data_IF_872777926861
#
_entry.id   IF_872777926861
#
_cell.length_a   1.000
_cell.length_b   1.000
_cell.length_c   1.000
_cell.angle_alpha   90.00
_cell.angle_beta   90.00
_cell.angle_gamma   90.00
#
_symmetry.space_group_name_H-M   'P 1'
#
loop_
_entity.id
_entity.type
_entity.pdbx_description
1 polymer ?
#
# COMPACT_ATOMS: atom_id res chain seq x y z
N UNK A 1 -1.17 -8.51 -20.32
CA UNK A 1 -0.64 -10.09 -20.31
C UNK A 1 0.21 -9.39 -21.66
N UNK A 2 -0.49 -9.34 -23.02
CA UNK A 2 -0.53 -8.86 -23.76
C UNK A 2 0.96 -7.96 -24.32
N UNK A 3 0.49 -6.71 -23.76
CA UNK A 3 1.85 -6.05 -23.61
C UNK A 3 3.42 -6.35 -23.24
N UNK A 4 3.08 -7.72 -22.44
CA UNK A 4 4.59 -8.17 -21.72
C UNK A 4 5.06 -9.09 -22.75
N UNK A 5 4.27 -9.85 -23.65
CA UNK A 5 4.46 -10.72 -24.26
C UNK A 5 4.81 -9.99 -25.75
N UNK A 6 4.45 -8.93 -26.08
CA UNK A 6 4.62 -8.24 -27.72
C UNK A 6 5.91 -7.11 -27.06
N UNK A 7 6.72 -6.66 -26.17
CA UNK A 7 7.16 -6.03 -25.75
C UNK A 7 9.07 -6.13 -25.69
N UNK A 8 9.10 -6.70 -26.30
CA UNK A 8 10.42 -7.63 -26.87
C UNK A 8 10.44 -7.53 -28.24
N UNK A 9 9.44 -7.84 -28.58
CA UNK A 9 9.27 -7.80 -30.48
C UNK A 9 8.95 -6.69 -30.82
N UNK A 10 7.93 -5.71 -30.16
CA UNK A 10 7.42 -4.56 -30.36
C UNK A 10 8.70 -3.57 -30.24
N UNK A 11 9.18 -3.30 -28.92
CA UNK A 11 10.20 -2.09 -28.60
C UNK A 11 11.48 -2.19 -28.32
N UNK A 12 11.81 -4.27 -28.73
CA UNK A 12 13.08 -4.36 -28.21
C UNK A 12 13.27 -4.29 -26.60
N UNK A 13 12.07 -4.42 -25.29
CA UNK A 13 12.60 -3.92 -24.04
C UNK A 13 11.61 -5.12 -23.33
N UNK A 14 12.05 -5.31 -22.07
CA UNK A 14 11.73 -6.42 -20.99
C UNK A 14 11.01 -5.65 -19.92
N UNK A 15 9.96 -5.85 -19.72
CA UNK A 15 9.59 -5.37 -18.06
C UNK A 15 9.38 -6.91 -17.14
N UNK A 16 10.64 -6.00 -16.46
CA UNK A 16 11.02 -6.60 -15.08
C UNK A 16 10.38 -6.71 -13.35
N UNK A 17 9.22 -5.47 -13.71
CA UNK A 17 8.55 -5.23 -12.87
C UNK A 17 6.69 -4.77 -13.13
N UNK A 18 5.76 -5.35 -12.64
CA UNK A 18 4.33 -5.24 -12.46
C UNK A 18 3.88 -4.59 -11.66
N UNK A 19 3.71 -3.37 -11.51
CA UNK A 19 2.60 -2.30 -10.41
C UNK A 19 1.27 -3.20 -9.98
N UNK A 20 1.12 -3.46 -9.52
CA UNK A 20 -0.36 -4.10 -8.80
C UNK A 20 -1.21 -3.30 -7.95
N UNK A 21 -2.61 -3.61 -8.24
CA UNK A 21 -3.53 -2.84 -7.56
C UNK A 21 -4.57 -3.53 -6.33
N UNK A 22 -3.59 -4.69 -6.46
CA UNK A 22 -4.25 -5.85 -5.22
C UNK A 22 -5.12 -6.86 -6.11
N UNK A 23 -5.46 -6.70 -7.12
CA UNK A 23 -5.33 -8.08 -7.71
C UNK A 23 -4.66 -9.05 -8.05
N UNK A 24 -4.60 -10.60 -7.72
CA UNK A 24 -3.85 -11.29 -7.87
C UNK A 24 -4.19 -12.35 -9.47
N UNK A 25 -5.32 -11.52 -10.22
CA UNK A 25 -5.70 -12.70 -11.43
C UNK A 25 -4.68 -12.44 -12.45
N UNK A 26 -4.30 -10.96 -12.86
CA UNK A 26 -3.75 -10.72 -13.61
C UNK A 26 -2.29 -11.03 -13.78
N UNK A 27 -2.28 -10.87 -12.67
CA UNK A 27 -0.08 -11.61 -12.58
C UNK A 27 0.05 -12.45 -12.51
N UNK A 28 -1.20 -13.44 -11.52
CA UNK A 28 -1.01 -15.05 -12.27
C UNK A 28 -1.00 -15.21 -13.76
N UNK A 29 -1.66 -14.47 -14.61
CA UNK A 29 -2.04 -14.58 -15.92
C UNK A 29 -0.36 -14.49 -16.48
N UNK A 30 0.37 -13.18 -15.96
CA UNK A 30 1.36 -13.20 -16.62
C UNK A 30 3.07 -14.14 -16.52
N UNK A 31 2.81 -14.67 -15.15
CA UNK A 31 3.68 -15.85 -14.83
C UNK A 31 3.39 -17.11 -15.65
N UNK A 32 2.18 -17.44 -15.69
CA UNK A 32 1.52 -18.46 -16.50
C UNK A 32 1.90 -18.14 -18.39
N UNK A 33 2.20 -16.92 -18.74
CA UNK A 33 2.47 -16.62 -19.79
C UNK A 33 3.76 -16.24 -20.10
N UNK A 34 4.55 -16.92 -19.09
CA UNK A 34 6.21 -16.24 -19.21
C UNK A 34 6.85 -15.76 -19.98
N UNK A 35 6.28 -14.44 -20.18
CA UNK A 35 6.71 -13.50 -21.28
C UNK A 35 8.12 -13.20 -21.91
N UNK A 36 9.25 -13.87 -21.05
CA UNK A 36 10.47 -13.68 -21.16
C UNK A 36 11.38 -14.97 -20.45
N UNK A 37 12.13 -15.49 -21.28
CA UNK A 37 13.31 -16.79 -21.19
C UNK A 37 13.76 -16.85 -20.13
N UNK A 38 14.24 -15.57 -19.90
CA UNK A 38 15.08 -15.87 -18.45
C UNK A 38 15.02 -14.84 -17.49
N UNK A 39 13.71 -14.39 -17.21
CA UNK A 39 13.27 -13.36 -16.28
C UNK A 39 11.76 -13.38 -16.19
N UNK A 40 11.77 -13.91 -14.51
CA UNK A 40 10.93 -13.78 -13.81
C UNK A 40 10.08 -11.83 -13.28
N UNK A 41 8.55 -11.98 -14.05
CA UNK A 41 8.55 -10.26 -13.31
C UNK A 41 8.15 -10.59 -12.86
N UNK A 42 8.94 -9.49 -11.24
CA UNK A 42 8.11 -9.46 -10.02
C UNK A 42 7.18 -8.60 -9.96
N UNK A 43 6.29 -8.65 -9.04
CA UNK A 43 4.93 -8.30 -8.46
C UNK A 43 5.71 -6.78 -7.43
N UNK A 44 4.96 -5.77 -7.79
CA UNK A 44 4.82 -4.86 -6.76
C UNK A 44 3.48 -3.61 -6.47
N UNK A 45 3.66 -3.99 -5.05
CA UNK A 45 2.12 -3.48 -4.96
C UNK A 45 2.19 -1.85 -5.09
N UNK A 46 0.74 -1.13 -5.32
CA UNK A 46 0.89 -0.02 -6.18
C UNK A 46 0.44 0.74 -4.55
N UNK A 47 1.42 1.73 -3.61
CA UNK A 47 1.52 2.56 -2.46
C UNK A 47 -0.09 2.87 -2.32
N UNK A 48 -0.03 3.89 -3.90
CA UNK A 48 -1.80 4.32 -3.73
C UNK A 48 -3.04 3.70 -3.52
N UNK A 49 -2.81 2.31 -3.75
CA UNK A 49 -3.91 1.59 -3.54
C UNK A 49 -4.22 0.95 -2.12
N UNK A 50 -2.86 0.62 -1.84
CA UNK A 50 -2.98 0.42 -0.44
C UNK A 50 -3.00 1.43 0.48
N UNK A 51 -2.72 2.14 0.40
CA UNK A 51 -3.32 3.72 1.18
C UNK A 51 -4.74 3.99 0.70
N UNK A 52 -5.35 3.89 -0.55
CA UNK A 52 -7.06 3.94 -0.43
C UNK A 52 -7.46 3.07 -0.04
N UNK A 53 -6.81 1.42 0.19
CA UNK A 53 -7.60 0.06 0.85
C UNK A 53 -7.97 0.55 2.19
N UNK A 54 -6.68 1.08 2.90
CA UNK A 54 -6.18 1.18 3.96
C UNK A 54 -7.65 2.87 4.54
N UNK A 55 -7.72 3.18 3.73
CA UNK A 55 -8.87 4.46 3.85
C UNK A 55 -10.19 3.92 3.77
N UNK A 56 -10.58 3.03 3.03
CA UNK A 56 -11.74 2.21 2.67
C UNK A 56 -11.82 1.17 4.40
N UNK A 57 -11.35 0.31 4.61
CA UNK A 57 -11.28 -0.31 5.39
C UNK A 57 -11.72 0.52 6.73
N UNK A 58 -11.20 1.67 7.02
CA UNK A 58 -10.98 2.64 8.09
C UNK A 58 -12.47 3.35 8.01
N UNK A 59 -13.04 3.60 6.84
CA UNK A 59 -14.11 4.29 6.61
C UNK A 59 -15.09 3.01 7.02
N UNK A 60 -15.38 1.50 6.49
CA UNK A 60 -16.54 0.36 6.81
C UNK A 60 -16.24 0.56 8.22
N UNK A 61 -15.13 0.52 9.14
CA UNK A 61 -15.13 0.34 10.81
C UNK A 61 -16.12 1.85 11.00
N UNK A 62 -16.41 3.02 10.45
CA UNK A 62 -17.04 3.90 11.08
C UNK A 62 -18.40 3.73 10.92
N UNK A 63 -19.04 3.17 10.05
CA UNK A 63 -19.82 3.00 9.20
C UNK A 63 -20.61 1.36 10.01
N UNK A 64 -19.82 0.36 10.40
CA UNK A 64 -20.43 -0.58 10.50
C UNK A 64 -20.74 -0.89 12.73
N UNK A 65 -21.99 -0.77 12.74
CA UNK A 65 -22.30 -0.29 14.42
C UNK A 65 -21.54 -1.45 15.40
N UNK A 66 -21.05 -2.53 14.82
CA UNK A 66 -20.78 -3.31 15.47
C UNK A 66 -18.98 -3.22 15.88
N UNK A 67 -18.50 -2.19 15.28
CA UNK A 67 -17.14 -2.14 15.37
C UNK A 67 -17.18 -1.08 16.22
N UNK A 68 -17.76 -1.05 17.33
CA UNK A 68 -17.85 -0.28 18.51
C UNK A 68 -18.43 1.00 18.79
N UNK A 69 -18.76 1.89 19.69
CA UNK A 69 -19.44 3.19 20.51
C UNK A 69 -19.51 3.95 19.03
N UNK A 70 -20.58 4.33 19.47
CA UNK A 70 -20.65 5.93 17.89
C UNK A 70 -19.79 6.75 18.02
N UNK A 71 -19.56 7.39 19.35
CA UNK A 71 -18.88 8.32 19.69
C UNK A 71 -17.27 8.01 19.39
N UNK A 72 -16.77 6.97 19.24
CA UNK A 72 -15.45 5.97 18.50
C UNK A 72 -15.16 6.25 17.14
N UNK A 73 -16.51 5.66 16.46
CA UNK A 73 -16.31 5.35 15.03
C UNK A 73 -16.57 7.03 14.53
N UNK A 74 -17.26 8.22 14.95
CA UNK A 74 -17.37 9.57 14.23
C UNK A 74 -15.69 10.56 14.89
N UNK A 75 -15.36 9.80 16.08
CA UNK A 75 -13.74 10.32 16.08
C UNK A 75 -12.56 9.41 15.02
N UNK A 76 -12.52 8.49 14.56
CA UNK A 76 -12.09 7.88 13.54
C UNK A 76 -12.43 8.48 11.53
N UNK A 77 -13.64 8.45 12.04
CA UNK A 77 -14.40 8.94 10.88
C UNK A 77 -13.46 10.46 10.42
N UNK A 78 -13.50 11.47 11.35
CA UNK A 78 -12.89 12.78 10.86
C UNK A 78 -11.21 12.57 11.04
N UNK A 79 -10.42 11.59 11.11
CA UNK A 79 -9.18 11.30 11.16
C UNK A 79 -8.75 10.38 10.58
N UNK A 80 -9.25 9.79 9.74
CA UNK A 80 -9.22 8.93 8.26
C UNK A 80 -7.61 9.37 7.61
N UNK A 81 -7.94 10.72 7.00
CA UNK A 81 -7.38 11.23 6.23
C UNK A 81 -5.75 12.09 7.05
N UNK A 82 -6.16 11.87 8.48
CA UNK A 82 -4.52 12.36 9.24
C UNK A 82 -4.16 11.13 9.72
N UNK A 83 -4.54 9.85 9.90
CA UNK A 83 -3.66 8.64 9.79
C UNK A 83 -2.59 8.54 8.35
N UNK A 84 -4.04 8.41 7.08
CA UNK A 84 -3.15 8.23 6.23
C UNK A 84 -2.16 9.36 5.70
N UNK A 85 -2.12 10.68 6.66
CA UNK A 85 -0.98 11.41 6.07
C UNK A 85 0.37 11.05 6.77
N UNK A 86 -0.17 10.84 8.40
CA UNK A 86 1.33 10.12 8.74
C UNK A 86 1.80 9.30 8.43
N UNK A 87 1.39 7.86 8.07
CA UNK A 87 1.83 7.13 7.60
C UNK A 87 2.78 7.26 6.09
N UNK A 88 2.25 8.37 5.37
CA UNK A 88 3.10 9.30 4.14
C UNK A 88 4.09 9.77 4.72
N UNK A 89 4.26 10.58 5.45
CA UNK A 89 5.34 11.32 6.32
C UNK A 89 6.24 10.45 7.37
N UNK A 90 5.96 9.53 7.85
CA UNK A 90 6.84 8.15 7.95
C UNK A 90 7.50 7.70 6.73
N UNK A 91 6.75 7.29 6.00
CA UNK A 91 7.37 6.99 4.53
C UNK A 91 8.26 7.79 4.12
N UNK A 92 7.95 8.65 4.03
CA UNK A 92 9.18 10.25 3.64
C UNK A 92 10.27 10.25 4.50
N UNK A 93 10.12 10.49 5.72
CA UNK A 93 11.41 10.47 6.73
C UNK A 93 12.11 9.29 6.66
N UNK A 94 11.74 8.15 6.36
CA UNK A 94 12.42 6.71 6.82
C UNK A 94 13.19 6.80 5.19
N UNK A 95 12.57 7.01 4.19
CA UNK A 95 13.37 7.30 2.83
C UNK A 95 14.70 8.96 2.93
N UNK A 96 14.66 9.69 3.62
CA UNK A 96 15.98 10.62 3.59
C UNK A 96 16.62 10.05 4.60
N UNK A 97 16.59 9.54 5.60
CA UNK A 97 17.16 8.59 6.87
C UNK A 97 17.85 7.84 7.20
N UNK A 98 17.32 7.01 5.99
CA UNK A 98 17.69 5.34 5.95
C UNK A 98 16.93 4.76 6.77
N UNK A 99 16.86 3.43 6.59
CA UNK A 99 15.70 2.60 7.82
C UNK A 99 16.25 1.39 7.58
N UNK A 100 15.90 0.44 8.25
CA UNK A 100 15.20 -1.12 8.22
C UNK A 100 13.59 -1.38 7.80
N UNK A 101 13.71 -2.53 7.32
CA UNK A 101 11.85 -2.73 7.18
C UNK A 101 11.54 -2.80 8.58
N UNK A 102 11.75 -2.72 9.61
CA UNK A 102 11.03 -2.94 11.01
C UNK A 102 11.81 -1.65 11.43
N UNK A 103 11.57 -0.53 11.36
CA UNK A 103 12.01 0.62 11.36
C UNK A 103 10.43 1.11 10.54
N UNK A 104 10.73 1.16 9.66
CA UNK A 104 9.44 1.50 8.87
C UNK A 104 8.34 1.19 9.32
N UNK A 105 8.53 0.41 9.94
CA UNK A 105 6.94 -0.47 9.91
C UNK A 105 6.48 0.07 11.46
N UNK A 106 7.36 0.30 12.35
CA UNK A 106 7.41 0.99 13.80
C UNK A 106 6.17 2.15 13.31
N UNK A 107 7.08 3.04 12.57
CA UNK A 107 6.71 4.36 11.93
C UNK A 107 5.12 3.88 11.28
N UNK A 108 4.76 3.44 11.07
CA UNK A 108 3.71 3.49 10.20
C UNK A 108 2.25 2.54 11.06
N UNK A 109 2.88 2.23 12.12
CA UNK A 109 1.95 1.55 13.14
C UNK A 109 1.46 2.60 14.44
N UNK A 110 2.84 3.86 14.55
CA UNK A 110 2.73 4.53 15.57
C UNK A 110 1.83 5.65 15.12
N UNK A 111 1.82 6.18 13.36
CA UNK A 111 1.31 6.83 12.94
C UNK A 111 -0.45 6.71 13.33
N UNK A 112 -1.01 5.71 14.23
CA UNK A 112 -2.35 6.09 14.86
C UNK A 112 -2.22 6.68 16.28
N UNK A 113 -1.41 6.14 16.78
CA UNK A 113 -1.18 6.98 18.16
C UNK A 113 -0.71 8.11 18.25
N UNK A 114 0.38 8.83 16.98
CA UNK A 114 0.64 10.05 17.12
C UNK A 114 -0.73 10.87 16.66
N UNK A 115 -1.88 10.63 15.63
CA UNK A 115 -2.94 11.05 15.41
C UNK A 115 -3.63 11.04 16.42
N UNK A 116 -4.07 10.02 17.39
CA UNK A 116 -4.92 10.21 18.32
C UNK A 116 -4.23 10.69 19.95
N UNK A 117 -3.42 11.77 19.69
CA UNK A 117 -2.16 12.23 20.64
C UNK A 117 -1.38 12.08 21.67
N UNK A 118 -0.80 10.25 21.34
CA UNK A 118 -0.33 9.70 21.71
C UNK A 118 1.23 9.51 21.26
N UNK A 119 2.54 10.88 21.81
CA UNK A 119 3.24 10.99 21.25
C UNK A 119 4.76 10.38 21.81
N UNK A 120 4.79 8.91 22.54
CA UNK A 120 6.29 8.84 23.41
C UNK A 120 6.71 7.73 22.31
N UNK A 121 6.59 7.47 21.20
CA UNK A 121 7.41 7.04 20.10
C UNK A 121 6.92 7.59 18.50
N UNK A 122 7.04 9.05 19.07
CA UNK A 122 7.06 9.98 18.02
C UNK A 122 8.49 10.24 17.31
#
# INVERSE_FOLDING_TARGET
VEGFLQSEKMYGIRYNKFIADGDSSVYKKILEARPYKYLTVEKVECRNHLLRNLCNKLKDMTIKAQSGKLEHRKMLSGNILRIRRGIVSAIMYRRTNGHSVAELRQDIMNSINHVFGHHEEC
#
